data_IF_607176271266
#
_entry.id   IF_607176271266
#
_cell.length_a   1.000
_cell.length_b   1.000
_cell.length_c   1.000
_cell.angle_alpha   90.00
_cell.angle_beta   90.00
_cell.angle_gamma   90.00
#
_symmetry.space_group_name_H-M   'P 1'
#
loop_
_entity.id
_entity.type
_entity.pdbx_description
1 polymer ?
#
# COMPACT_ATOMS: atom_id res chain seq x y z
N UNK A 1 -15.23 16.35 3.91
CA UNK A 1 -14.18 15.44 4.39
C UNK A 1 -14.23 13.69 4.05
N UNK A 2 -13.43 14.13 2.37
CA UNK A 2 -13.20 12.58 1.62
C UNK A 2 -11.58 12.06 1.53
N UNK A 3 -10.78 11.60 2.71
CA UNK A 3 -9.70 11.08 3.00
C UNK A 3 -9.30 9.81 3.29
N UNK A 4 -10.64 9.35 3.27
CA UNK A 4 -10.29 7.83 3.99
C UNK A 4 -10.85 6.61 2.55
N UNK A 5 -9.68 5.93 2.45
CA UNK A 5 -9.94 4.83 1.32
C UNK A 5 -9.59 3.38 1.96
N UNK A 6 -10.19 2.33 1.26
CA UNK A 6 -10.49 1.08 1.73
C UNK A 6 -9.87 0.59 0.36
N UNK A 7 -9.49 0.79 -0.82
CA UNK A 7 -8.95 0.23 -1.86
C UNK A 7 -7.04 -0.04 -1.47
N UNK A 8 -7.32 -1.32 -2.67
CA UNK A 8 -5.63 -1.56 -2.51
C UNK A 8 -4.30 -0.73 -2.83
N UNK A 9 -3.86 -0.60 -1.95
CA UNK A 9 -2.51 0.10 -2.14
C UNK A 9 -1.57 -0.88 -2.71
N UNK A 10 -0.87 -0.75 -3.77
CA UNK A 10 -0.07 -1.39 -4.91
C UNK A 10 1.22 -0.98 -4.41
N UNK A 11 2.54 -1.67 -4.47
CA UNK A 11 3.94 -1.02 -4.07
C UNK A 11 4.56 -1.39 -5.37
N UNK A 12 5.60 -0.85 -5.57
CA UNK A 12 6.32 -0.36 -6.94
C UNK A 12 8.09 -0.57 -6.63
N UNK A 13 8.89 -1.69 -7.23
CA UNK A 13 10.50 -1.33 -6.63
C UNK A 13 11.01 -0.26 -7.99
N UNK A 14 11.92 0.64 -7.17
CA UNK A 14 12.53 1.66 -8.08
C UNK A 14 13.61 1.23 -7.70
N UNK A 15 14.76 1.65 -8.63
CA UNK A 15 16.37 1.19 -8.97
C UNK A 15 16.78 2.06 -8.06
N UNK A 16 17.83 0.97 -6.98
CA UNK A 16 18.78 1.91 -5.93
C UNK A 16 18.05 1.92 -4.40
N UNK A 17 16.61 1.72 -4.86
CA UNK A 17 15.89 1.39 -3.41
C UNK A 17 15.67 0.17 -3.01
N UNK A 18 16.27 0.19 -1.39
CA UNK A 18 16.24 -1.26 -0.64
C UNK A 18 14.76 -1.96 -0.41
N UNK A 19 13.69 -1.28 -0.22
CA UNK A 19 12.27 -1.00 -0.25
C UNK A 19 11.26 -0.81 -1.06
N UNK A 20 10.16 -1.59 -1.04
CA UNK A 20 9.26 -1.17 -2.54
C UNK A 20 8.35 0.35 -2.08
N UNK A 21 8.26 1.26 -2.71
CA UNK A 21 7.45 2.49 -2.46
C UNK A 21 5.96 2.14 -2.35
N UNK A 22 4.67 2.63 -2.13
CA UNK A 22 3.72 2.89 -2.44
C UNK A 22 3.15 3.69 -3.65
N UNK A 23 2.62 2.94 -4.12
CA UNK A 23 1.74 3.48 -5.87
C UNK A 23 0.71 3.98 -5.23
N UNK A 24 0.60 5.47 -5.38
CA UNK A 24 -0.36 6.06 -4.99
C UNK A 24 -1.64 6.20 -6.50
N UNK A 25 -0.95 5.94 -7.33
CA UNK A 25 -1.86 5.69 -8.65
C UNK A 25 -2.92 5.25 -8.64
N UNK A 26 -3.78 5.20 -7.84
CA UNK A 26 -5.01 3.92 -7.29
C UNK A 26 -6.39 4.61 -7.71
N UNK A 27 -6.99 4.12 -8.11
CA UNK A 27 -8.55 5.10 -8.44
C UNK A 27 -9.60 4.89 -6.57
N UNK A 28 -9.03 6.04 -5.89
CA UNK A 28 -10.06 6.55 -5.22
C UNK A 28 -11.42 6.75 -5.08
N UNK A 29 -11.96 6.10 -4.42
CA UNK A 29 -13.55 6.06 -3.64
C UNK A 29 -13.20 6.52 -2.13
N UNK A 30 -14.35 7.56 -2.13
CA UNK A 30 -15.11 8.23 -1.61
C UNK A 30 -15.50 7.81 -0.31
N UNK A 31 -15.62 7.29 0.66
CA UNK A 31 -16.01 6.70 1.59
C UNK A 31 -16.32 7.51 3.43
N UNK A 32 -17.19 7.38 3.76
CA UNK A 32 -17.31 7.62 5.09
C UNK A 32 -16.42 7.64 5.88
N UNK A 33 -15.53 8.87 6.30
CA UNK A 33 -14.15 8.52 7.27
C UNK A 33 -14.23 7.68 8.74
N UNK A 34 -15.20 7.88 9.35
CA UNK A 34 -15.30 7.73 10.41
C UNK A 34 -16.14 5.72 10.83
N UNK A 35 -16.80 5.45 9.40
CA UNK A 35 -17.14 4.32 9.10
C UNK A 35 -16.29 3.49 8.79
N UNK A 36 -14.95 3.58 7.99
CA UNK A 36 -13.87 3.19 7.69
C UNK A 36 -13.10 2.76 8.49
N UNK A 37 -12.60 3.89 9.53
CA UNK A 37 -11.74 3.93 10.72
C UNK A 37 -12.78 2.77 11.56
N UNK A 38 -13.34 2.75 11.94
CA UNK A 38 -14.10 1.62 12.71
C UNK A 38 -13.81 0.21 12.06
N UNK A 39 -14.30 0.13 10.88
CA UNK A 39 -14.32 -1.15 10.19
C UNK A 39 -12.47 -1.54 10.80
N UNK A 40 -12.35 -0.80 10.03
CA UNK A 40 -10.49 -0.74 9.99
C UNK A 40 -10.02 -1.29 11.49
N UNK A 41 -10.08 -0.75 12.59
CA UNK A 41 -10.31 -0.60 13.79
C UNK A 41 -10.21 -2.63 14.85
N UNK A 42 -11.44 -2.73 13.71
CA UNK A 42 -11.99 -4.21 13.87
C UNK A 42 -11.37 -5.39 13.59
N UNK A 43 -11.06 -4.96 11.63
CA UNK A 43 -10.44 -6.21 11.26
C UNK A 43 -9.33 -5.65 10.76
N UNK A 44 -8.56 -5.16 10.55
CA UNK A 44 -6.85 -4.75 10.65
C UNK A 44 -6.44 -6.13 10.91
N UNK A 45 -5.64 -6.41 9.95
CA UNK A 45 -4.67 -7.86 10.36
C UNK A 45 -3.33 -7.27 10.68
N UNK A 46 -2.13 -7.32 11.29
CA UNK A 46 -1.29 -7.12 11.79
C UNK A 46 -0.10 -8.50 11.01
N UNK A 47 1.06 -7.83 10.45
CA UNK A 47 2.17 -8.98 9.82
C UNK A 47 2.38 -9.33 10.87
N UNK A 48 2.42 -10.97 10.73
CA UNK A 48 3.21 -11.67 11.53
C UNK A 48 4.68 -11.85 11.72
N UNK A 49 5.15 -12.10 12.79
CA UNK A 49 6.96 -11.50 13.19
C UNK A 49 7.27 -12.56 11.42
N UNK A 50 8.26 -11.73 11.13
CA UNK A 50 8.93 -12.70 9.90
C UNK A 50 8.48 -12.82 8.33
N UNK A 51 6.92 -11.75 8.54
CA UNK A 51 6.39 -11.47 7.17
C UNK A 51 7.07 -9.97 6.88
N UNK A 52 7.74 -9.80 5.77
CA UNK A 52 8.58 -9.57 4.60
C UNK A 52 8.01 -8.86 3.60
N UNK A 53 8.12 -7.86 2.67
CA UNK A 53 7.87 -7.84 1.36
C UNK A 53 8.98 -7.61 1.09
N UNK A 54 9.65 -8.73 0.40
CA UNK A 54 10.84 -8.69 -0.64
C UNK A 54 11.09 -8.97 -2.32
N UNK A 55 12.13 -8.24 -2.73
CA UNK A 55 12.42 -8.35 -4.31
C UNK A 55 12.50 -9.43 -4.47
N UNK A 56 11.86 -10.37 -5.44
CA UNK A 56 11.82 -11.41 -6.14
C UNK A 56 12.87 -10.93 -7.71
N UNK A 57 13.79 -12.37 -7.81
CA UNK A 57 15.15 -12.35 -8.90
C UNK A 57 14.00 -12.05 -10.29
N UNK A 58 14.67 -10.85 -10.38
CA UNK A 58 13.86 -10.20 -12.06
C UNK A 58 12.61 -9.68 -11.86
N UNK A 59 12.12 -9.32 -11.39
CA UNK A 59 11.17 -8.22 -10.58
C UNK A 59 11.01 -7.34 -11.45
N UNK A 60 10.41 -6.43 -11.91
CA UNK A 60 10.31 -5.05 -12.53
C UNK A 60 10.62 -4.15 -11.75
N UNK A 61 11.23 -3.49 -12.39
CA UNK A 61 11.75 -1.76 -11.50
C UNK A 61 11.66 -0.73 -12.64
N UNK A 62 11.22 0.37 -11.34
CA UNK A 62 11.06 1.92 -12.09
C UNK A 62 12.60 2.37 -12.40
N UNK A 63 12.53 3.13 -13.44
CA UNK A 63 14.07 4.28 -13.57
C UNK A 63 14.00 5.47 -12.12
N UNK A 64 12.81 5.92 -12.24
CA UNK A 64 12.31 6.88 -10.64
C UNK A 64 10.57 6.61 -10.32
N UNK A 65 10.86 7.70 -9.18
CA UNK A 65 9.93 7.59 -8.41
C UNK A 65 8.46 7.77 -9.34
N UNK A 66 7.32 7.16 -9.05
CA UNK A 66 6.28 7.82 -9.31
C UNK A 66 5.61 9.04 -9.09
#
# INVERSE_FOLDING_TARGET
>A
MCDADAGILTYVWVKGWETPLPDFSVQHKCRDFYALKNWVAENQLFLAEGQSIERLPGASELDSRP
#
